data_IF_737932156907
#
_entry.id   IF_737932156907
#
_cell.length_a   1.000
_cell.length_b   1.000
_cell.length_c   1.000
_cell.angle_alpha   90.00
_cell.angle_beta   90.00
_cell.angle_gamma   90.00
#
_symmetry.space_group_name_H-M   'P 1'
#
loop_
_entity.id
_entity.type
_entity.pdbx_description
1 polymer ?
#
# COMPACT_ATOMS: atom_id res chain seq x y z
N UNK A 1 3.08 -2.99 0.63
CA UNK A 1 3.17 -2.42 2.29
C UNK A 1 2.68 -3.49 3.04
N UNK A 2 4.06 -3.94 4.02
CA UNK A 2 4.00 -4.94 5.28
C UNK A 2 4.28 -4.45 6.58
N UNK A 3 4.23 -5.01 7.58
CA UNK A 3 4.87 -4.34 9.06
C UNK A 3 5.95 -5.55 9.11
N UNK A 4 6.09 -6.10 8.74
CA UNK A 4 7.18 -7.24 9.10
C UNK A 4 8.17 -7.48 7.62
N UNK A 5 9.30 -7.15 8.11
CA UNK A 5 10.36 -7.37 7.67
C UNK A 5 10.51 -8.49 6.65
N UNK A 6 10.68 -9.70 7.24
CA UNK A 6 10.31 -10.92 6.78
C UNK A 6 9.43 -10.94 5.55
N UNK A 7 8.42 -10.63 5.30
CA UNK A 7 7.80 -10.54 4.71
C UNK A 7 8.25 -9.00 3.16
N UNK A 8 8.49 -7.82 3.84
CA UNK A 8 8.98 -7.26 2.73
C UNK A 8 10.41 -7.68 2.32
N UNK A 9 11.23 -8.77 2.91
CA UNK A 9 12.76 -8.81 1.84
C UNK A 9 11.89 -9.69 1.13
N UNK A 10 11.09 -10.76 1.15
CA UNK A 10 10.50 -11.98 0.62
C UNK A 10 9.88 -11.45 -1.05
N UNK A 11 8.95 -10.47 -0.69
CA UNK A 11 8.63 -9.31 -1.87
C UNK A 11 9.63 -8.98 -2.87
N UNK A 12 10.94 -8.97 -2.49
CA UNK A 12 11.73 -8.29 -3.77
C UNK A 12 12.22 -9.74 -4.58
N UNK A 13 11.50 -10.86 -4.30
CA UNK A 13 11.74 -11.90 -5.52
C UNK A 13 10.20 -11.87 -6.47
N UNK A 14 9.40 -11.52 -6.15
CA UNK A 14 8.05 -11.20 -7.12
C UNK A 14 8.58 -10.70 -7.75
N UNK A 15 8.07 -11.18 -9.09
CA UNK A 15 8.33 -10.23 -10.35
C UNK A 15 7.41 -8.55 -10.64
N UNK A 16 7.76 -8.16 -10.78
CA UNK A 16 7.43 -6.28 -10.89
C UNK A 16 6.62 -6.29 -9.25
N UNK A 17 7.50 -6.59 -8.82
CA UNK A 17 7.12 -6.02 -7.28
C UNK A 17 7.81 -5.75 -6.32
N UNK A 18 7.26 -4.01 -6.26
CA UNK A 18 7.87 -3.17 -4.82
C UNK A 18 8.07 -3.23 -3.40
N UNK A 19 8.69 -3.87 -2.84
CA UNK A 19 8.07 -3.71 -1.21
C UNK A 19 8.36 -2.39 -0.69
N UNK A 20 7.50 -2.24 0.24
CA UNK A 20 8.02 -1.04 1.12
C UNK A 20 7.28 -1.80 2.57
N UNK A 21 7.84 -1.37 3.32
CA UNK A 21 7.66 -1.64 5.05
C UNK A 21 6.98 -0.31 5.64
N UNK A 22 6.10 -0.66 6.01
CA UNK A 22 4.92 0.07 6.78
C UNK A 22 4.89 -0.21 8.10
N UNK A 23 5.26 0.44 9.06
CA UNK A 23 4.93 -0.46 10.26
C UNK A 23 4.04 0.42 11.50
N UNK A 24 3.14 1.48 10.95
CA UNK A 24 2.16 2.39 12.05
C UNK A 24 1.40 2.44 11.04
N UNK A 25 0.48 2.31 10.40
CA UNK A 25 -0.84 2.20 9.72
C UNK A 25 -1.80 1.74 10.71
N UNK A 26 -2.99 2.23 11.27
CA UNK A 26 -3.70 1.75 12.09
C UNK A 26 -5.29 1.73 11.62
N UNK A 27 -5.34 2.34 10.59
CA UNK A 27 -6.81 3.08 10.27
C UNK A 27 -6.44 3.58 8.71
N UNK A 28 -8.04 3.50 8.17
CA UNK A 28 -7.95 3.20 6.56
C UNK A 28 -7.97 4.62 5.51
N UNK A 29 -8.04 5.61 5.64
CA UNK A 29 -7.75 6.90 6.01
C UNK A 29 -6.21 7.02 6.00
N UNK A 30 -5.58 7.12 7.29
CA UNK A 30 -3.99 6.95 7.44
C UNK A 30 -3.50 5.23 6.34
N UNK A 31 -3.84 4.43 5.41
CA UNK A 31 -3.58 3.73 4.93
C UNK A 31 -3.75 4.48 3.50
N UNK A 32 -4.78 5.08 3.12
CA UNK A 32 -4.39 5.69 1.62
C UNK A 32 -3.58 6.56 1.53
N UNK A 33 -3.75 7.04 2.59
CA UNK A 33 -2.36 8.19 2.06
C UNK A 33 -1.18 8.23 1.99
N UNK A 34 -0.79 7.10 3.13
CA UNK A 34 0.84 6.44 3.05
C UNK A 34 0.83 5.60 1.35
N UNK A 35 -0.39 5.19 1.03
CA UNK A 35 -0.17 4.51 -0.36
C UNK A 35 0.01 5.41 -0.88
N UNK A 36 -0.41 6.91 -1.09
CA UNK A 36 -0.66 7.94 -2.21
C UNK A 36 0.98 8.43 -2.10
N UNK A 37 1.13 8.43 -1.28
CA UNK A 37 2.61 9.56 -0.51
C UNK A 37 3.71 8.71 -1.30
N UNK A 38 3.64 6.96 -1.05
CA UNK A 38 4.81 6.41 -1.67
C UNK A 38 4.71 6.26 -2.97
N UNK A 39 3.64 6.57 -3.15
CA UNK A 39 3.56 6.45 -5.12
C UNK A 39 3.80 7.29 -5.48
N UNK A 40 3.68 8.40 -5.05
CA UNK A 40 4.43 9.76 -5.60
C UNK A 40 5.82 9.71 -5.41
N UNK A 41 6.09 9.42 -4.25
CA UNK A 41 7.60 9.39 -4.09
C UNK A 41 8.14 8.55 -5.54
N UNK A 42 7.80 7.28 -5.43
CA UNK A 42 8.49 6.40 -6.16
C UNK A 42 7.94 5.98 -7.97
N UNK A 43 7.16 6.89 -8.20
CA UNK A 43 6.50 6.98 -9.18
C UNK A 43 6.39 8.46 -10.12
N UNK A 44 5.93 9.49 -9.52
CA UNK A 44 6.32 11.00 -9.80
C UNK A 44 4.44 10.78 -10.64
N UNK A 45 3.12 10.55 -10.09
CA UNK A 45 2.22 10.47 -11.00
C UNK A 45 2.07 11.96 -10.70
N UNK A 46 0.62 12.05 -12.60
CA UNK A 46 0.45 13.34 -12.50
C UNK A 46 -0.94 13.88 -11.79
N UNK A 47 -1.23 14.87 -12.15
CA UNK A 47 -2.74 15.56 -11.18
C UNK A 47 -3.63 14.60 -12.29
N UNK A 48 -4.52 13.84 -11.37
CA UNK A 48 -5.73 13.32 -12.35
C UNK A 48 -5.38 11.53 -12.56
N UNK A 49 -4.00 11.69 -12.36
CA UNK A 49 -3.55 9.81 -12.42
C UNK A 49 -4.69 8.92 -11.48
N UNK A 50 -4.74 7.75 -11.23
CA UNK A 50 -5.37 6.55 -10.44
C UNK A 50 -4.73 5.69 -10.02
N UNK A 51 -4.80 5.27 -9.09
CA UNK A 51 -4.29 4.21 -8.49
C UNK A 51 -5.51 3.20 -7.60
N UNK A 52 -4.92 1.91 -7.83
CA UNK A 52 -6.40 0.79 -6.99
C UNK A 52 -5.04 0.67 -5.48
N UNK A 53 -5.69 0.31 -4.58
CA UNK A 53 -5.48 0.19 -3.05
C UNK A 53 -6.38 -1.36 -2.69
N UNK A 54 -5.21 -2.12 -2.41
CA UNK A 54 -6.11 -3.40 -2.09
C UNK A 54 -5.49 -3.30 -0.67
N UNK A 55 -6.96 -3.41 0.42
CA UNK A 55 -6.57 -3.88 1.89
C UNK A 55 -7.89 -4.47 2.56
N UNK A 56 -7.40 -5.10 4.04
CA UNK A 56 -8.68 -5.53 4.71
C UNK A 56 -8.54 -4.94 5.99
N UNK A 57 -9.80 -5.18 6.59
CA UNK A 57 -9.91 -4.91 8.22
C UNK A 57 -11.09 -6.26 8.48
N UNK A 58 -10.82 -6.17 9.60
CA UNK A 58 -9.42 -5.61 10.94
C UNK A 58 -8.19 -5.64 9.90
N UNK A 59 -7.35 -4.47 10.60
CA UNK A 59 -6.01 -4.66 9.68
C UNK A 59 -5.05 -5.89 10.58
N UNK A 60 -4.10 -6.01 9.89
CA UNK A 60 -2.80 -6.96 10.17
C UNK A 60 -3.38 -8.42 10.37
N UNK A 61 -4.31 -8.59 9.91
CA UNK A 61 -4.84 -10.34 10.14
C UNK A 61 -4.54 -10.65 8.44
N UNK A 62 -4.03 -12.07 9.01
CA UNK A 62 -3.72 -12.58 7.60
C UNK A 62 -4.78 -13.09 7.12
N UNK A 63 -4.91 -13.16 5.55
CA UNK A 63 -6.19 -13.70 5.02
C UNK A 63 -7.59 -12.70 5.02
N UNK A 64 -7.40 -11.34 5.41
CA UNK A 64 -8.28 -10.30 6.07
C UNK A 64 -8.53 -9.54 4.61
N UNK A 65 -7.83 -9.71 3.58
CA UNK A 65 -7.82 -8.67 2.53
C UNK A 65 -9.10 -8.44 2.21
N UNK A 66 -10.17 -7.52 2.01
CA UNK A 66 -11.92 -7.59 1.54
C UNK A 66 -12.34 -6.23 1.24
N UNK A 67 -11.09 -5.04 0.77
CA UNK A 67 -11.03 -4.00 0.37
C UNK A 67 -10.33 -3.45 -0.97
N UNK A 68 -11.22 -3.26 -2.00
CA UNK A 68 -10.76 -2.15 -2.81
C UNK A 68 -10.89 -0.69 -3.29
N UNK A 69 -10.27 -0.04 -3.35
CA UNK A 69 -10.55 1.16 -3.56
C UNK A 69 -9.75 2.09 -4.59
N UNK A 70 -10.51 3.03 -5.32
CA UNK A 70 -9.69 3.61 -6.31
C UNK A 70 -9.80 4.90 -5.76
N UNK A 71 -8.19 5.45 -5.74
CA UNK A 71 -8.13 6.92 -5.59
C UNK A 71 -7.21 7.86 -6.62
N UNK A 72 -7.12 9.06 -6.58
CA UNK A 72 -6.98 9.77 -7.28
C UNK A 72 -5.67 10.87 -6.91
N UNK A 73 -4.55 11.06 -7.72
CA UNK A 73 -4.28 12.07 -7.16
C UNK A 73 -4.70 13.58 -7.64
N UNK A 74 -4.06 14.15 -6.68
CA UNK A 74 -4.99 15.98 -6.31
C UNK A 74 -3.89 16.44 -6.39
#
# INVERSE_FOLDING_TARGET
MTRDEHVSRRMALVWGMRSMQEPSISDYNSMVSTAKDECARLLSPAIGDTMVVLSGSPFGKVGSTNNIRVATFR
#
